data_IF_479888754207
#
_entry.id   IF_479888754207
#
_cell.length_a   1.000
_cell.length_b   1.000
_cell.length_c   1.000
_cell.angle_alpha   90.00
_cell.angle_beta   90.00
_cell.angle_gamma   90.00
#
_symmetry.space_group_name_H-M   'P 1'
#
loop_
_entity.id
_entity.type
_entity.pdbx_description
1 polymer ?
#
# COMPACT_ATOMS: atom_id res chain seq x y z
N UNK A 1 32.80 -29.63 8.55
CA UNK A 1 32.79 -27.79 9.12
C UNK A 1 31.71 -26.77 8.96
N UNK A 2 31.67 -26.63 7.62
CA UNK A 2 31.58 -25.29 6.67
C UNK A 2 30.18 -25.83 6.78
N UNK A 3 29.21 -27.19 6.89
CA UNK A 3 27.77 -27.66 6.26
C UNK A 3 27.26 -27.36 7.48
N UNK A 4 28.19 -27.71 9.17
CA UNK A 4 27.51 -27.63 10.47
C UNK A 4 26.95 -26.27 10.36
N UNK A 5 28.03 -25.13 9.85
CA UNK A 5 27.86 -23.71 10.40
C UNK A 5 27.29 -23.45 9.17
N UNK A 6 26.38 -23.74 8.28
CA UNK A 6 25.56 -23.61 7.16
C UNK A 6 24.49 -23.66 8.00
N UNK A 7 24.49 -25.10 8.31
CA UNK A 7 22.82 -25.41 8.94
C UNK A 7 22.54 -24.58 10.71
N UNK A 8 23.70 -24.13 11.17
CA UNK A 8 23.01 -23.71 12.45
C UNK A 8 22.94 -22.30 12.54
N UNK A 9 23.39 -21.79 11.19
CA UNK A 9 23.13 -20.22 10.78
C UNK A 9 21.75 -20.18 10.14
N UNK A 10 21.35 -21.00 9.22
CA UNK A 10 20.20 -21.75 8.85
C UNK A 10 19.00 -21.77 9.93
N UNK A 11 18.97 -22.62 10.81
CA UNK A 11 18.42 -22.95 12.28
C UNK A 11 18.23 -21.72 13.40
N UNK A 12 19.41 -20.69 13.55
CA UNK A 12 19.44 -19.71 13.95
C UNK A 12 17.95 -18.76 13.43
N UNK A 13 18.09 -18.11 11.80
CA UNK A 13 17.80 -17.64 10.99
C UNK A 13 16.18 -17.55 11.27
N UNK A 14 15.41 -19.06 11.14
CA UNK A 14 14.68 -19.66 11.28
C UNK A 14 13.53 -19.39 12.59
N UNK A 15 14.80 -20.01 13.65
CA UNK A 15 13.71 -19.80 14.61
C UNK A 15 14.04 -17.83 15.24
N UNK A 16 14.90 -17.02 14.66
CA UNK A 16 14.68 -15.95 14.98
C UNK A 16 13.52 -14.65 14.31
N UNK A 17 13.20 -15.77 13.22
CA UNK A 17 11.98 -14.95 12.57
C UNK A 17 10.73 -15.80 12.86
N UNK A 18 10.61 -16.30 13.18
CA UNK A 18 9.32 -17.44 14.12
C UNK A 18 9.16 -18.39 12.73
N UNK A 19 10.21 -18.97 11.88
CA UNK A 19 9.62 -19.43 11.03
C UNK A 19 9.06 -18.70 9.68
N UNK A 20 9.03 -17.92 9.31
CA UNK A 20 8.92 -16.91 8.26
C UNK A 20 10.23 -17.00 7.59
N UNK A 21 9.59 -17.86 6.36
CA UNK A 21 10.94 -17.91 5.34
C UNK A 21 11.24 -16.68 4.69
N UNK A 22 10.85 -15.84 4.27
CA UNK A 22 10.72 -15.10 3.46
C UNK A 22 12.26 -13.74 4.21
N UNK A 23 12.19 -13.00 5.48
CA UNK A 23 13.11 -12.93 6.10
C UNK A 23 13.97 -13.99 6.40
N UNK A 24 14.09 -14.76 6.80
CA UNK A 24 15.21 -15.13 7.11
C UNK A 24 15.62 -15.89 5.24
N UNK A 25 15.32 -15.69 4.64
CA UNK A 25 16.05 -15.93 3.41
C UNK A 25 16.64 -14.76 3.00
N UNK A 26 16.00 -13.49 3.42
CA UNK A 26 16.89 -12.28 3.38
C UNK A 26 17.98 -12.21 4.05
N UNK A 27 17.80 -12.36 5.41
CA UNK A 27 18.83 -12.48 6.64
C UNK A 27 19.84 -13.03 6.02
N UNK A 28 19.75 -14.44 5.92
CA UNK A 28 21.35 -15.33 5.16
C UNK A 28 22.07 -15.01 3.62
N UNK A 29 20.76 -14.02 2.66
CA UNK A 29 21.50 -13.84 1.75
C UNK A 29 22.26 -12.21 1.76
N UNK A 30 21.92 -11.86 2.73
CA UNK A 30 22.18 -10.42 3.43
C UNK A 30 23.58 -11.29 4.22
N UNK A 31 23.67 -11.86 4.85
CA UNK A 31 24.73 -12.21 5.55
C UNK A 31 25.85 -12.34 4.78
N UNK A 32 25.43 -13.69 3.69
CA UNK A 32 26.38 -14.13 2.91
C UNK A 32 27.03 -13.02 2.17
N UNK A 33 26.16 -11.89 1.60
CA UNK A 33 26.71 -10.52 1.02
C UNK A 33 27.52 -9.71 1.70
N UNK A 34 27.25 -9.96 2.65
CA UNK A 34 28.42 -9.50 4.23
C UNK A 34 29.75 -10.14 4.18
N UNK A 35 29.68 -11.29 4.00
CA UNK A 35 30.72 -12.14 4.37
C UNK A 35 31.65 -12.34 3.06
N UNK A 36 30.99 -12.24 1.81
CA UNK A 36 31.58 -12.18 0.04
C UNK A 36 32.41 -11.11 -0.15
N UNK A 37 31.62 -9.49 0.60
CA UNK A 37 32.28 -8.29 0.33
C UNK A 37 33.39 -8.16 1.15
N UNK A 38 33.48 -8.51 2.23
CA UNK A 38 34.87 -8.89 2.96
C UNK A 38 35.84 -9.56 2.26
N UNK A 39 35.37 -10.42 1.54
CA UNK A 39 36.36 -11.44 1.45
C UNK A 39 37.11 -10.83 0.09
N UNK A 40 36.08 -9.98 -0.55
CA UNK A 40 36.51 -9.27 -1.80
C UNK A 40 37.27 -8.44 -1.64
N UNK A 41 37.03 -7.63 -0.94
CA UNK A 41 38.13 -6.37 -0.04
C UNK A 41 39.50 -6.76 -0.01
N UNK A 42 39.35 -8.14 0.65
CA UNK A 42 40.70 -8.73 1.60
C UNK A 42 41.22 -9.74 -0.17
N UNK A 43 40.50 -9.89 -1.19
CA UNK A 43 41.35 -9.88 -2.29
C UNK A 43 41.94 -8.92 -2.67
N UNK A 44 41.14 -8.07 -3.14
CA UNK A 44 41.85 -6.57 -3.60
C UNK A 44 42.72 -6.29 -2.81
N UNK A 45 43.40 -6.11 -1.28
CA UNK A 45 44.42 -5.90 -0.34
C UNK A 45 45.16 -6.64 -0.47
N UNK A 46 45.47 -7.68 -1.52
CA UNK A 46 46.69 -8.49 -1.76
C UNK A 46 46.99 -9.25 -1.00
N UNK A 47 46.02 -9.82 -0.26
CA UNK A 47 46.04 -10.62 1.15
C UNK A 47 45.14 -11.88 1.59
N UNK A 48 44.59 -12.41 0.68
CA UNK A 48 43.39 -13.33 0.87
C UNK A 48 43.83 -14.59 1.80
N UNK A 49 44.87 -15.27 1.99
CA UNK A 49 45.28 -16.14 2.70
C UNK A 49 45.58 -15.62 4.22
N UNK A 50 46.25 -13.96 4.38
CA UNK A 50 46.61 -13.89 5.70
C UNK A 50 45.30 -13.54 6.45
N UNK A 51 44.35 -12.66 5.82
CA UNK A 51 43.04 -12.54 6.28
C UNK A 51 42.26 -13.64 6.58
N UNK A 52 42.31 -14.49 6.18
CA UNK A 52 41.59 -16.03 6.40
C UNK A 52 42.55 -16.64 7.79
N UNK A 53 43.67 -16.38 7.62
CA UNK A 53 44.29 -17.25 8.45
C UNK A 53 44.30 -16.09 10.25
N UNK A 54 44.19 -14.64 9.86
CA UNK A 54 43.77 -13.90 10.96
C UNK A 54 42.40 -14.27 11.61
N UNK A 55 41.54 -14.18 11.15
CA UNK A 55 40.18 -14.92 11.18
C UNK A 55 40.41 -16.06 12.05
N UNK A 56 40.78 -17.24 11.65
CA UNK A 56 40.87 -18.38 12.09
C UNK A 56 41.63 -18.50 13.38
N UNK A 57 42.82 -17.39 13.70
CA UNK A 57 43.95 -17.26 14.97
C UNK A 57 42.92 -16.67 15.57
N UNK A 58 42.05 -15.87 15.72
CA UNK A 58 41.31 -14.87 16.67
C UNK A 58 41.70 -13.39 16.26
N UNK A 59 42.73 -12.96 15.81
CA UNK A 59 43.37 -11.59 15.77
C UNK A 59 42.59 -10.92 14.76
N UNK A 60 41.16 -10.88 15.23
CA UNK A 60 40.52 -9.94 14.48
C UNK A 60 41.01 -8.26 14.21
N UNK A 61 41.41 -7.76 13.09
CA UNK A 61 41.17 -6.33 12.81
C UNK A 61 39.85 -5.82 12.49
N UNK A 62 39.50 -5.08 14.03
CA UNK A 62 38.24 -4.76 13.94
C UNK A 62 37.96 -3.50 13.49
N UNK A 63 38.87 -2.53 12.81
CA UNK A 63 38.79 -1.58 12.06
C UNK A 63 38.50 -1.12 10.71
N UNK A 64 39.26 -2.39 9.90
CA UNK A 64 38.78 -3.40 8.76
C UNK A 64 37.29 -4.01 8.94
N UNK A 65 37.17 -4.98 9.81
CA UNK A 65 35.51 -5.59 9.60
C UNK A 65 34.87 -4.53 9.89
N UNK A 66 34.68 -2.92 10.86
CA UNK A 66 33.88 -2.09 10.62
C UNK A 66 33.63 -1.22 9.61
N UNK A 67 34.79 -1.05 9.04
CA UNK A 67 35.09 -0.60 8.05
C UNK A 67 34.34 -1.13 6.57
N UNK A 68 34.14 -2.37 6.31
CA UNK A 68 33.49 -3.51 5.74
C UNK A 68 32.25 -3.38 6.07
N UNK A 69 31.75 -3.24 7.20
CA UNK A 69 30.64 -3.43 7.58
C UNK A 69 29.41 -2.00 7.08
N UNK A 70 30.34 -0.76 7.65
CA UNK A 70 29.92 0.52 7.39
C UNK A 70 29.78 0.55 5.20
N UNK A 71 30.62 -0.05 4.60
CA UNK A 71 30.89 0.24 3.60
C UNK A 71 29.74 -0.59 3.05
N UNK A 72 29.53 -1.79 3.15
CA UNK A 72 28.51 -2.75 2.89
C UNK A 72 27.25 -1.98 2.89
N UNK A 73 27.03 -1.16 4.13
CA UNK A 73 25.95 -0.70 4.64
C UNK A 73 25.32 0.84 3.75
N UNK A 74 26.44 1.23 3.62
CA UNK A 74 26.30 2.01 2.65
C UNK A 74 26.27 1.98 0.98
N UNK A 75 26.43 1.00 0.66
CA UNK A 75 26.21 0.45 -0.69
C UNK A 75 25.03 -0.07 -0.71
N UNK A 76 24.17 -0.88 0.28
CA UNK A 76 22.70 -1.62 0.15
C UNK A 76 22.08 0.29 0.23
N UNK A 77 22.16 1.27 1.15
CA UNK A 77 22.00 2.24 1.54
C UNK A 77 21.12 2.86 0.23
N UNK A 78 22.53 2.96 -0.69
CA UNK A 78 22.56 3.55 -2.21
C UNK A 78 21.57 2.41 -3.19
N UNK A 79 21.91 1.45 -2.95
CA UNK A 79 21.14 0.37 -4.19
C UNK A 79 19.47 0.64 -3.41
N UNK A 80 19.21 0.37 -2.46
CA UNK A 80 17.63 -0.14 -2.02
C UNK A 80 17.08 1.57 -1.71
N UNK A 81 17.75 2.47 -1.42
CA UNK A 81 17.57 3.96 -1.11
C UNK A 81 17.00 4.59 -2.07
N UNK A 82 17.15 4.03 -3.53
CA UNK A 82 16.98 4.15 -4.56
C UNK A 82 15.52 3.51 -5.28
N UNK A 83 15.58 2.39 -4.67
CA UNK A 83 13.98 1.72 -4.70
C UNK A 83 13.34 2.72 -3.43
N UNK A 84 13.70 2.64 -3.01
CA UNK A 84 13.22 3.17 -1.94
C UNK A 84 12.70 4.56 -2.14
N UNK A 85 13.24 5.72 -2.89
CA UNK A 85 12.82 6.89 -3.30
C UNK A 85 11.81 6.47 -4.59
N UNK A 86 11.95 5.46 -5.41
CA UNK A 86 10.68 5.15 -6.03
C UNK A 86 9.39 3.99 -5.30
N UNK A 87 9.79 4.51 -3.67
CA UNK A 87 8.62 3.70 -2.98
C UNK A 87 7.42 5.24 -2.84
N UNK A 88 7.86 5.51 -3.43
CA UNK A 88 6.58 6.58 -3.49
C UNK A 88 5.59 6.07 -4.03
N UNK A 89 4.48 5.33 -3.77
CA UNK A 89 3.65 4.58 -4.93
C UNK A 89 3.42 5.06 -6.15
N UNK A 90 2.94 4.54 -7.26
CA UNK A 90 2.69 5.04 -8.61
C UNK A 90 1.39 6.22 -8.45
N UNK A 91 1.85 6.99 -9.02
CA UNK A 91 0.88 8.10 -9.17
C UNK A 91 -0.16 7.45 -10.47
N UNK A 92 -1.84 7.17 -9.65
CA UNK A 92 -2.56 7.20 -10.66
C UNK A 92 -3.59 8.24 -10.49
N UNK A 93 -4.17 8.49 -12.28
CA UNK A 93 -4.79 9.44 -12.31
C UNK A 93 -6.52 8.56 -12.13
N UNK A 94 -7.23 8.74 -11.26
CA UNK A 94 -8.57 7.95 -10.57
C UNK A 94 -9.83 9.25 -10.93
N UNK A 95 -10.20 9.35 -11.99
CA UNK A 95 -12.14 9.85 -11.81
C UNK A 95 -13.28 9.16 -11.68
N UNK A 96 -13.35 9.36 -10.31
CA UNK A 96 -14.42 9.72 -9.60
C UNK A 96 -15.62 10.06 -10.33
N UNK A 97 -16.88 9.25 -10.16
CA UNK A 97 -18.24 9.64 -10.32
C UNK A 97 -19.26 9.08 -9.18
N UNK A 98 -19.89 10.04 -8.91
CA UNK A 98 -20.70 10.29 -7.80
C UNK A 98 -22.34 10.36 -8.27
N UNK A 99 -22.92 9.77 -8.27
CA UNK A 99 -24.55 11.04 -9.02
C UNK A 99 -24.32 11.82 -10.04
N UNK A 100 -23.62 10.94 -11.14
CA UNK A 100 -23.32 11.89 -12.46
C UNK A 100 -22.36 12.51 -12.37
N UNK A 101 -21.70 13.50 -11.08
CA UNK A 101 -21.06 14.52 -10.96
C UNK A 101 -19.29 13.56 -11.27
N UNK A 102 -18.47 14.07 -11.91
CA UNK A 102 -17.27 13.48 -12.11
C UNK A 102 -16.08 14.56 -11.63
N UNK A 103 -15.09 13.61 -10.78
CA UNK A 103 -13.74 14.22 -10.46
C UNK A 103 -12.91 13.64 -10.59
N UNK A 104 -11.98 14.35 -11.28
CA UNK A 104 -10.75 13.60 -11.77
C UNK A 104 -9.48 14.21 -10.24
N UNK A 105 -8.61 13.40 -9.73
CA UNK A 105 -7.72 13.22 -9.32
C UNK A 105 -6.58 11.98 -9.08
N UNK A 106 -5.46 13.02 -8.35
CA UNK A 106 -4.38 12.12 -8.42
C UNK A 106 -4.14 11.13 -7.37
N UNK A 107 -3.99 9.74 -7.37
CA UNK A 107 -3.94 9.12 -6.12
C UNK A 107 -2.36 8.59 -6.05
N UNK A 108 -2.54 8.09 -5.19
CA UNK A 108 -0.99 7.42 -4.63
C UNK A 108 -1.25 5.80 -4.67
N UNK A 109 -0.62 4.94 -5.71
CA UNK A 109 -1.44 3.22 -5.27
C UNK A 109 -0.33 3.05 -3.68
N UNK A 110 -1.36 2.53 -3.07
CA UNK A 110 -0.95 1.94 -1.32
C UNK A 110 -0.57 0.52 -1.67
N UNK A 111 -0.27 0.08 -1.98
CA UNK A 111 -0.25 -1.89 -1.42
C UNK A 111 -0.70 -1.86 0.11
N UNK A 112 -0.46 -1.39 0.77
CA UNK A 112 -0.76 -1.31 2.07
C UNK A 112 -2.05 -0.70 2.38
N UNK A 113 -2.86 0.13 1.40
CA UNK A 113 -4.26 0.28 1.70
C UNK A 113 -5.46 -1.23 1.89
N UNK A 114 -5.46 -1.58 3.04
CA UNK A 114 -6.61 -2.67 3.35
C UNK A 114 -7.79 -2.38 3.70
N UNK A 115 -8.03 -1.03 3.73
CA UNK A 115 -9.61 -0.74 3.74
C UNK A 115 -10.42 -1.23 2.98
N UNK A 116 -11.40 -2.05 3.06
CA UNK A 116 -12.52 -2.61 2.67
C UNK A 116 -14.03 -2.00 3.49
N UNK A 117 -14.84 -2.04 2.55
CA UNK A 117 -16.13 -2.10 3.38
C UNK A 117 -16.85 -3.53 3.86
N UNK A 118 -16.68 -3.08 4.86
CA UNK A 118 -17.12 -4.71 5.96
C UNK A 118 -18.83 -5.09 5.88
N UNK A 119 -19.43 -4.77 5.07
CA UNK A 119 -20.95 -5.56 4.10
C UNK A 119 -20.69 -5.59 2.80
N UNK A 120 -19.66 -5.11 1.65
CA UNK A 120 -19.85 -5.63 0.01
C UNK A 120 -18.30 -6.33 0.08
N UNK A 121 -17.00 -6.32 1.03
CA UNK A 121 -15.93 -6.84 0.96
C UNK A 121 -14.84 -6.01 0.09
N UNK A 122 -15.78 -4.76 -0.89
CA UNK A 122 -15.08 -4.01 -1.62
C UNK A 122 -13.97 -3.04 -1.18
N UNK A 123 -13.03 -3.51 -2.15
CA UNK A 123 -11.90 -1.75 -1.73
C UNK A 123 -12.28 -0.56 -1.73
N UNK A 124 -11.87 -0.28 -0.62
CA UNK A 124 -12.14 1.47 -0.40
C UNK A 124 -11.19 2.11 -0.98
N UNK A 125 -11.35 3.25 -1.67
CA UNK A 125 -10.65 4.56 -2.12
C UNK A 125 -10.76 5.36 -1.17
N UNK A 126 -9.67 5.85 -0.48
CA UNK A 126 -9.14 7.03 0.54
C UNK A 126 -9.19 8.30 -0.25
N UNK A 127 -10.12 9.09 0.26
CA UNK A 127 -10.26 10.61 -0.84
C UNK A 127 -10.07 11.82 0.17
N UNK A 128 -9.27 12.49 -0.21
CA UNK A 128 -8.98 14.15 0.67
C UNK A 128 -10.41 14.50 0.27
N UNK A 129 -11.36 15.04 1.21
CA UNK A 129 -12.51 15.88 1.71
C UNK A 129 -12.61 16.97 0.60
N UNK A 130 -11.36 17.63 0.70
CA UNK A 130 -11.11 18.86 -0.22
C UNK A 130 -11.07 18.86 -1.53
N UNK A 131 -10.26 17.33 -1.86
CA UNK A 131 -10.49 17.20 -3.11
C UNK A 131 -11.57 16.66 -3.96
N UNK A 132 -12.60 16.28 -2.99
CA UNK A 132 -13.82 16.03 -3.16
C UNK A 132 -15.09 16.68 -2.95
N UNK A 133 -14.74 18.32 -2.94
CA UNK A 133 -15.62 19.15 -3.28
C UNK A 133 -16.84 19.04 -3.73
N UNK A 134 -16.46 19.52 -5.09
CA UNK A 134 -17.30 19.14 -6.89
C UNK A 134 -18.00 18.09 -6.90
N UNK A 135 -18.08 17.10 -6.00
CA UNK A 135 -18.27 15.80 -6.25
C UNK A 135 -20.17 15.71 -5.71
N UNK A 136 -20.36 16.61 -4.71
CA UNK A 136 -21.11 16.87 -3.69
C UNK A 136 -21.86 17.82 -4.19
N UNK A 137 -23.56 17.72 -3.95
CA UNK A 137 -24.47 19.12 -3.93
C UNK A 137 -24.09 19.60 -3.18
N UNK A 138 -24.17 21.63 -3.07
CA UNK A 138 -24.09 22.30 -2.22
C UNK A 138 -24.32 21.76 -0.88
N UNK A 139 -25.69 21.02 -0.58
CA UNK A 139 -25.97 20.73 0.85
C UNK A 139 -25.58 19.53 1.26
N UNK A 140 -24.96 18.71 0.32
CA UNK A 140 -24.18 17.78 1.06
C UNK A 140 -22.78 17.99 1.33
N UNK A 141 -22.52 18.94 0.58
CA UNK A 141 -20.85 19.39 0.90
C UNK A 141 -21.35 20.50 1.89
N UNK A 142 -21.79 20.69 2.43
CA UNK A 142 -21.56 22.20 3.91
C UNK A 142 -21.97 20.75 4.89
N UNK A 143 -22.63 19.72 4.60
CA UNK A 143 -22.42 18.72 6.23
C UNK A 143 -21.25 17.85 5.87
N UNK A 144 -20.77 17.32 5.14
CA UNK A 144 -19.04 16.95 4.62
C UNK A 144 -18.55 17.85 5.79
N UNK A 145 -18.18 19.30 5.10
CA UNK A 145 -17.58 20.34 5.51
C UNK A 145 -17.48 20.67 6.95
N UNK A 146 -18.70 20.18 8.09
CA UNK A 146 -19.06 20.47 9.07
C UNK A 146 -17.89 19.74 10.36
N UNK A 147 -17.72 20.62 11.44
CA UNK A 147 -16.78 19.72 12.29
C UNK A 147 -17.44 18.37 12.86
N UNK A 148 -18.37 17.96 12.33
CA UNK A 148 -18.98 16.65 13.34
C UNK A 148 -18.09 15.47 13.14
N UNK A 149 -18.56 14.62 14.22
CA UNK A 149 -18.12 12.92 14.05
C UNK A 149 -18.57 12.11 12.77
N UNK A 150 -18.02 11.38 12.64
CA UNK A 150 -18.73 11.33 10.78
C UNK A 150 -19.92 10.13 11.12
N UNK A 151 -20.70 9.50 12.37
CA UNK A 151 -21.49 9.28 12.39
C UNK A 151 -22.46 10.16 12.56
N UNK A 152 -22.34 11.68 13.07
CA UNK A 152 -23.51 12.96 13.17
C UNK A 152 -23.41 13.17 11.84
N UNK A 153 -22.47 13.41 10.82
CA UNK A 153 -22.57 13.12 9.33
C UNK A 153 -23.12 12.65 8.63
N UNK A 154 -23.54 11.58 9.04
CA UNK A 154 -24.15 10.47 8.39
C UNK A 154 -25.51 10.34 8.77
N UNK A 155 -25.77 10.74 10.09
CA UNK A 155 -27.52 10.57 10.59
C UNK A 155 -27.80 12.19 9.91
N UNK A 156 -26.84 13.13 9.30
CA UNK A 156 -27.98 14.59 9.09
C UNK A 156 -28.09 14.65 7.63
N UNK A 157 -27.08 13.45 6.93
CA UNK A 157 -26.89 13.17 5.56
C UNK A 157 -28.32 12.22 5.03
N UNK A 158 -28.67 11.26 5.97
CA UNK A 158 -29.80 10.78 6.05
C UNK A 158 -31.10 11.66 5.90
N UNK A 159 -30.94 12.56 7.30
CA UNK A 159 -31.95 13.21 7.22
C UNK A 159 -32.26 14.38 6.39
N UNK A 160 -31.32 15.11 4.95
CA UNK A 160 -31.48 15.87 4.25
C UNK A 160 -31.81 14.91 3.02
N UNK A 161 -31.98 13.35 3.26
CA UNK A 161 -32.17 12.54 1.64
C UNK A 161 -31.80 12.17 0.64
N UNK A 162 -30.39 12.79 1.22
CA UNK A 162 -28.91 12.78 0.65
C UNK A 162 -29.39 11.76 -0.54
N UNK A 163 -29.14 12.07 -1.97
CA UNK A 163 -29.41 10.53 -3.68
C UNK A 163 -28.03 9.91 -3.07
N UNK A 164 -27.21 9.76 -2.53
CA UNK A 164 -25.85 9.57 -2.21
C UNK A 164 -25.63 8.79 -1.42
N UNK A 165 -25.72 7.53 -1.21
CA UNK A 165 -25.49 6.35 -0.11
C UNK A 165 -24.47 6.66 0.84
N UNK A 166 -24.25 6.82 1.71
CA UNK A 166 -23.20 6.78 2.58
C UNK A 166 -23.26 5.82 3.38
N UNK A 167 -21.85 5.39 4.42
CA UNK A 167 -21.46 4.17 4.89
C UNK A 167 -20.63 4.54 5.54
N UNK A 168 -20.18 3.92 7.60
CA UNK A 168 -19.31 3.88 7.72
C UNK A 168 -18.19 2.93 7.85
N UNK A 169 -16.91 3.42 7.62
CA UNK A 169 -16.24 2.20 7.54
C UNK A 169 -15.14 2.24 8.47
N UNK A 170 -14.81 0.81 9.60
CA UNK A 170 -14.15 1.21 10.26
C UNK A 170 -12.28 1.07 9.93
N UNK A 171 -11.52 2.25 10.33
CA UNK A 171 -10.57 1.62 10.13
C UNK A 171 -9.24 1.60 11.12
N UNK A 172 -7.78 1.16 11.18
CA UNK A 172 -6.94 0.86 12.35
C UNK A 172 -6.02 1.74 11.58
N UNK A 173 -4.92 2.84 12.09
CA UNK A 173 -3.97 3.30 11.85
C UNK A 173 -2.92 3.20 12.86
N UNK A 174 -1.45 3.58 12.34
CA UNK A 174 -0.57 3.70 13.34
C UNK A 174 -0.87 4.82 14.40
N UNK A 175 -1.11 4.38 15.51
CA UNK A 175 -1.48 5.68 16.61
C UNK A 175 -2.79 6.04 16.32
N UNK A 176 -3.98 5.38 16.33
CA UNK A 176 -5.28 5.65 15.81
C UNK A 176 -5.98 3.72 15.89
N UNK A 177 -6.14 3.27 17.39
CA UNK A 177 -6.26 2.01 17.27
C UNK A 177 -8.11 1.26 16.98
N UNK A 178 -8.71 3.01 16.64
CA UNK A 178 -10.16 2.47 15.69
C UNK A 178 -10.68 3.95 15.43
N UNK A 179 -10.99 3.92 14.64
CA UNK A 179 -11.84 4.99 13.87
C UNK A 179 -12.57 4.31 12.93
N UNK A 180 -13.56 5.57 12.60
CA UNK A 180 -14.81 5.30 11.84
C UNK A 180 -14.81 6.81 10.62
N UNK A 181 -14.56 6.37 9.24
CA UNK A 181 -14.76 7.17 8.13
C UNK A 181 -16.03 6.96 7.27
N UNK A 182 -16.35 7.96 7.06
CA UNK A 182 -17.59 8.38 6.43
C UNK A 182 -17.29 7.90 4.45
N UNK A 183 -18.12 7.13 4.28
CA UNK A 183 -17.83 6.48 3.04
C UNK A 183 -18.82 6.59 2.02
N UNK A 184 -18.83 7.50 0.67
CA UNK A 184 -19.98 7.57 -0.19
C UNK A 184 -20.05 6.30 -1.29
N UNK A 185 -20.98 5.95 -1.68
CA UNK A 185 -20.93 4.66 -2.57
C UNK A 185 -20.59 5.26 -3.98
N UNK A 186 -19.87 5.17 -4.71
CA UNK A 186 -19.07 5.83 -6.18
C UNK A 186 -20.71 4.81 -7.09
N UNK A 187 -20.93 6.34 -8.39
CA UNK A 187 -21.28 5.05 -9.51
C UNK A 187 -20.36 4.33 -10.42
N UNK A 188 -19.21 4.46 -10.16
CA UNK A 188 -18.15 4.00 -10.44
C UNK A 188 -16.53 4.73 -10.30
N UNK A 189 -15.82 4.10 -10.33
CA UNK A 189 -13.95 4.69 -10.62
C UNK A 189 -13.61 4.27 -11.61
N UNK A 190 -12.52 5.20 -12.19
CA UNK A 190 -12.18 4.67 -13.69
C UNK A 190 -10.34 5.43 -13.45
N UNK A 191 -9.67 3.78 -14.09
CA UNK A 191 -8.22 3.83 -13.13
C UNK A 191 -7.73 3.69 -14.44
N UNK A 192 -6.70 4.35 -15.29
CA UNK A 192 -6.23 3.78 -16.47
C UNK A 192 -7.30 3.68 -17.27
N UNK A 193 -8.43 3.72 -17.73
CA UNK A 193 -9.27 3.21 -18.74
C UNK A 193 -10.27 1.82 -18.37
N UNK A 194 -10.33 1.59 -16.94
CA UNK A 194 -10.53 0.49 -16.38
C UNK A 194 -12.09 1.12 -15.29
N UNK A 195 -13.36 0.65 -15.25
CA UNK A 195 -14.30 0.55 -14.52
C UNK A 195 -14.41 0.04 -13.78
N UNK A 196 -14.51 0.73 -12.18
CA UNK A 196 -14.67 -0.36 -11.23
C UNK A 196 -16.24 0.52 -10.54
N UNK A 197 -17.07 -0.15 -10.99
CA UNK A 197 -18.24 -0.29 -10.13
C UNK A 197 -18.43 -0.10 -8.49
N UNK A 198 -19.46 0.91 -8.00
CA UNK A 198 -20.00 0.84 -6.76
C UNK A 198 -18.97 1.12 -5.52
N UNK A 199 -17.76 1.37 -5.62
CA UNK A 199 -16.58 1.42 -5.21
C UNK A 199 -16.96 2.30 -4.17
N UNK A 200 -16.49 1.81 -2.73
CA UNK A 200 -17.01 2.64 -1.94
C UNK A 200 -15.59 4.01 -1.57
N UNK A 201 -16.17 5.18 -1.51
CA UNK A 201 -14.64 6.62 -1.57
C UNK A 201 -14.83 7.18 -0.19
N UNK A 202 -14.50 6.64 0.76
CA UNK A 202 -14.03 7.12 2.36
C UNK A 202 -13.21 8.06 2.16
N UNK A 203 -13.79 9.42 2.68
CA UNK A 203 -13.36 10.93 3.10
C UNK A 203 -12.47 11.05 4.32
N UNK A 204 -11.22 11.46 3.91
CA UNK A 204 -10.79 11.79 4.99
C UNK A 204 -10.27 13.39 5.47
N UNK A 205 -10.20 14.05 6.33
CA UNK A 205 -10.25 15.28 6.68
C UNK A 205 -8.52 15.94 7.00
N UNK A 206 -8.09 14.53 6.75
CA UNK A 206 -6.32 14.65 6.79
C UNK A 206 -5.90 14.20 5.41
N UNK A 207 -4.42 15.32 5.34
CA UNK A 207 -3.81 15.38 4.13
C UNK A 207 -3.28 14.34 3.63
N UNK A 208 -3.18 13.35 2.82
CA UNK A 208 -3.02 12.16 2.51
C UNK A 208 -1.29 11.95 2.20
N UNK A 209 -0.74 12.52 1.24
CA UNK A 209 0.55 13.55 1.32
C UNK A 209 1.19 15.00 1.07
N UNK A 210 2.47 14.82 1.34
CA UNK A 210 3.27 16.51 0.90
C UNK A 210 3.38 16.39 -0.72
N UNK A 211 3.07 15.62 -1.74
CA UNK A 211 3.81 15.56 -2.93
C UNK A 211 2.26 15.68 -3.56
N UNK A 212 1.46 15.99 -3.51
CA UNK A 212 -0.07 16.47 -4.64
C UNK A 212 -0.47 15.24 -4.64
N UNK A 213 -0.78 14.25 -4.33
CA UNK A 213 -1.84 12.79 -4.16
C UNK A 213 -2.81 13.19 -3.16
N UNK A 214 -4.12 13.30 -3.45
CA UNK A 214 -5.17 13.75 -2.96
C UNK A 214 -6.30 12.74 -2.42
N UNK A 215 -5.67 11.63 -3.17
CA UNK A 215 -6.43 9.95 -2.64
C UNK A 215 -5.41 8.95 -2.52
N UNK A 216 -5.76 7.65 -1.89
CA UNK A 216 -5.00 6.55 -1.67
C UNK A 216 -6.02 5.36 -2.59
N UNK A 217 -5.14 4.64 -3.25
CA UNK A 217 -5.99 3.22 -3.71
C UNK A 217 -5.27 2.07 -3.51
N UNK A 218 -5.59 1.30 -2.84
CA UNK A 218 -5.30 -0.37 -2.44
C UNK A 218 -5.53 -1.09 -4.23
N UNK A 219 -4.40 -2.04 -4.04
CA UNK A 219 -4.61 -2.91 -5.21
C UNK A 219 -5.73 -3.63 -5.16
N UNK A 220 -7.07 -3.54 -5.85
CA UNK A 220 -8.22 -4.66 -5.27
C UNK A 220 -7.03 -5.79 -5.53
N UNK A 221 -7.25 -7.59 -5.16
CA UNK A 221 -6.15 -8.52 -5.46
C UNK A 221 -7.89 -8.64 -7.26
N UNK A 222 -6.89 -8.95 -8.26
CA UNK A 222 -7.23 -8.10 -9.35
C UNK A 222 -8.29 -9.23 -10.16
N UNK A 223 -8.84 -10.65 -9.37
CA UNK A 223 -9.62 -11.81 -9.88
C UNK A 223 -11.01 -11.09 -9.37
N UNK A 224 -11.57 -10.82 -8.51
CA UNK A 224 -12.74 -11.03 -7.28
C UNK A 224 -13.37 -9.68 -7.95
N UNK A 225 -12.58 -8.20 -8.51
CA UNK A 225 -13.72 -6.91 -8.91
C UNK A 225 -13.81 -7.31 -10.55
N UNK A 226 -12.92 -8.01 -10.91
CA UNK A 226 -13.13 -8.03 -12.52
C UNK A 226 -14.79 -9.19 -12.64
N UNK A 227 -14.70 -10.09 -11.65
CA UNK A 227 -15.61 -11.10 -12.01
C UNK A 227 -17.29 -10.63 -11.83
N UNK A 228 -17.57 -9.54 -11.00
CA UNK A 228 -18.56 -8.52 -10.85
C UNK A 228 -18.41 -7.93 -11.81
N UNK A 229 -17.37 -6.75 -12.12
CA UNK A 229 -18.01 -6.27 -13.58
C UNK A 229 -18.34 -6.74 -14.53
N UNK A 230 -17.88 -7.90 -14.81
CA UNK A 230 -18.46 -8.53 -16.32
C UNK A 230 -19.97 -9.33 -15.85
N UNK A 231 -20.04 -9.87 -14.86
CA UNK A 231 -21.23 -9.92 -14.57
C UNK A 231 -22.75 -9.12 -14.63
N UNK A 232 -21.59 -7.71 -13.69
CA UNK A 232 -22.75 -6.40 -13.80
C UNK A 232 -22.78 -5.75 -15.25
N UNK A 233 -21.75 -5.75 -16.49
CA UNK A 233 -21.83 -5.37 -17.81
C UNK A 233 -22.73 -6.29 -18.63
N UNK A 234 -22.85 -7.65 -18.32
CA UNK A 234 -23.09 -8.33 -18.85
C UNK A 234 -24.78 -8.58 -18.71
N UNK A 235 -24.95 -7.97 -17.36
CA UNK A 235 -26.51 -8.32 -16.77
C UNK A 235 -27.51 -6.46 -17.46
N UNK A 236 -26.65 -5.47 -17.47
CA UNK A 236 -26.87 -4.42 -18.31
C UNK A 236 -27.01 -4.30 -19.73
N UNK A 237 -26.54 -5.31 -20.65
CA UNK A 237 -26.59 -5.88 -21.92
C UNK A 237 -28.12 -6.46 -22.29
N UNK A 238 -28.25 -7.64 -21.29
CA UNK A 238 -29.55 -8.62 -21.54
C UNK A 238 -30.65 -7.48 -21.30
N UNK A 239 -30.82 -6.54 -20.44
CA UNK A 239 -31.50 -5.52 -20.09
C UNK A 239 -31.93 -4.39 -21.15
N UNK A 240 -31.02 -3.93 -22.00
CA UNK A 240 -30.55 -3.28 -23.24
C UNK A 240 -31.47 -4.07 -24.05
N UNK A 241 -31.12 -5.47 -24.57
CA UNK A 241 -32.16 -6.38 -25.49
C UNK A 241 -33.48 -6.39 -24.99
N UNK A 242 -34.08 -6.83 -23.81
CA UNK A 242 -35.32 -6.97 -23.77
C UNK A 242 -36.44 -5.57 -23.79
N UNK A 243 -35.59 -4.34 -23.92
CA UNK A 243 -36.55 -3.21 -24.03
C UNK A 243 -36.38 -2.80 -25.15
N UNK A 244 -36.01 -3.41 -26.25
CA UNK A 244 -35.92 -3.49 -27.51
C UNK A 244 -36.77 -4.26 -28.42
N UNK A 245 -37.32 -5.43 -27.91
CA UNK A 245 -38.14 -6.72 -28.27
C UNK A 245 -39.67 -6.43 -27.64
N UNK A 246 -39.97 -5.67 -27.14
CA UNK A 246 -41.22 -4.96 -27.04
C UNK A 246 -42.09 -3.74 -27.08
#
# INVERSE_FOLDING_TARGET
MFLCQLAAGGAMALCAFRGRRRPALLFLLLSGGLAGFVLALGLWAGSPTALLHRIYRGEMNWPLLLGAALCFYLLLRLLLGQGARHGGGERLKITISVCGRKQTVTALHDTGNTLRDPVSGRPALVLEREAAEDLWPPDVAAVLASPLPPEEKMARLHRLGATVTFTLLPFRSVGVPSGLLLAARSDYIEINGRRYPRIPVALTEHPISDGGCHALWGDPDGEEVMADAEAAAAAADVSAETTQAG
#
